data_IF_003045098673
#
_entry.id   IF_003045098673
#
_cell.length_a   1.000
_cell.length_b   1.000
_cell.length_c   1.000
_cell.angle_alpha   90.00
_cell.angle_beta   90.00
_cell.angle_gamma   90.00
#
_symmetry.space_group_name_H-M   'P 1'
#
loop_
_entity.id
_entity.type
_entity.pdbx_description
1 polymer ?
#
# COMPACT_ATOMS: atom_id res chain seq x y z
N UNK A 1 -11.22 -20.75 4.06
CA UNK A 1 -10.19 -19.79 4.99
C UNK A 1 -10.19 -18.88 4.00
N UNK A 2 -10.60 -17.25 4.46
CA UNK A 2 -11.02 -15.92 4.10
C UNK A 2 -9.55 -15.93 3.82
N UNK A 3 -9.34 -14.47 2.53
CA UNK A 3 -8.17 -14.52 1.26
C UNK A 3 -7.96 -13.36 1.76
N UNK A 4 -7.47 -13.03 2.79
CA UNK A 4 -7.66 -11.09 3.31
C UNK A 4 -6.40 -10.36 2.50
N UNK A 5 -5.32 -11.03 2.03
CA UNK A 5 -3.90 -10.27 1.82
C UNK A 5 -4.29 -9.49 0.17
N UNK A 6 -4.53 -10.39 -0.37
CA UNK A 6 -5.09 -10.03 -1.85
C UNK A 6 -6.22 -9.03 -1.92
N UNK A 7 -7.11 -9.72 -1.05
CA UNK A 7 -8.33 -8.23 -0.69
C UNK A 7 -7.92 -7.23 0.06
N UNK A 8 -7.11 -7.14 0.55
CA UNK A 8 -6.28 -5.43 0.97
C UNK A 8 -5.97 -4.90 0.70
N UNK A 9 -4.88 -5.90 -0.57
CA UNK A 9 -3.75 -4.81 -1.52
C UNK A 9 -4.81 -4.67 -2.81
N UNK A 10 -5.82 -5.39 -3.33
CA UNK A 10 -6.84 -4.85 -4.30
C UNK A 10 -7.36 -3.43 -3.68
N UNK A 11 -7.72 -3.03 -2.40
CA UNK A 11 -8.63 -2.19 -1.95
C UNK A 11 -7.27 -1.14 -1.21
N UNK A 12 -5.60 -0.72 -1.20
CA UNK A 12 -5.07 -0.44 -1.18
C UNK A 12 -4.38 0.28 -2.68
N UNK A 13 -4.72 -0.91 -3.91
CA UNK A 13 -4.29 -0.36 -5.42
C UNK A 13 -5.56 0.77 -5.54
N UNK A 14 -6.68 0.31 -4.54
CA UNK A 14 -7.71 1.30 -5.06
C UNK A 14 -7.55 2.76 -4.86
N UNK A 15 -7.44 2.32 -3.24
CA UNK A 15 -6.73 3.84 -2.88
C UNK A 15 -5.79 4.46 -3.17
N UNK A 16 -4.64 4.14 -3.85
CA UNK A 16 -3.67 4.63 -4.63
C UNK A 16 -4.16 5.61 -6.03
N UNK A 17 -4.74 4.53 -6.65
CA UNK A 17 -5.82 5.02 -7.75
C UNK A 17 -6.50 6.36 -7.30
N UNK A 18 -7.18 5.77 -6.17
CA UNK A 18 -8.12 7.30 -6.01
C UNK A 18 -7.56 8.90 -5.65
N UNK A 19 -6.78 8.05 -4.64
CA UNK A 19 -6.01 9.43 -4.13
C UNK A 19 -4.62 10.12 -5.40
N UNK A 20 -4.04 9.39 -6.10
CA UNK A 20 -3.49 10.30 -7.58
C UNK A 20 -4.80 10.79 -8.45
N UNK A 21 -6.12 10.37 -8.25
CA UNK A 21 -7.09 11.36 -9.26
C UNK A 21 -7.12 12.55 -8.20
N UNK A 22 -7.44 12.68 -6.53
CA UNK A 22 -7.78 13.34 -6.11
C UNK A 22 -6.46 14.08 -5.85
N UNK A 23 -5.31 13.85 -6.18
CA UNK A 23 -4.23 14.52 -6.26
C UNK A 23 -3.91 15.67 -7.80
N UNK A 24 -4.73 15.13 -8.81
CA UNK A 24 -4.81 16.05 -10.27
C UNK A 24 -5.92 16.97 -10.36
N UNK A 25 -7.10 16.34 -9.29
CA UNK A 25 -7.95 17.15 -9.05
C UNK A 25 -7.82 18.28 -8.21
N UNK A 26 -7.03 18.40 -7.50
CA UNK A 26 -6.45 19.52 -6.61
C UNK A 26 -5.71 20.08 -7.18
N UNK A 27 -5.01 19.78 -7.80
CA UNK A 27 -3.73 20.34 -8.42
C UNK A 27 -2.79 20.22 -7.79
N UNK A 28 -2.47 19.37 -6.60
CA UNK A 28 -1.30 18.79 -5.77
C UNK A 28 -0.08 18.07 -6.68
N UNK A 29 -0.86 17.49 -8.08
CA UNK A 29 0.04 16.76 -8.93
C UNK A 29 -0.35 17.72 -10.61
N UNK A 30 0.79 17.46 -11.17
CA UNK A 30 0.22 18.20 -12.71
C UNK A 30 0.46 17.26 -13.60
N UNK A 31 0.38 15.90 -13.59
CA UNK A 31 -0.10 14.96 -13.96
C UNK A 31 -0.03 13.72 -13.25
N UNK A 32 -0.71 12.69 -13.90
CA UNK A 32 -0.99 11.28 -13.46
C UNK A 32 0.58 10.17 -13.35
N UNK A 33 1.24 10.51 -13.97
CA UNK A 33 3.01 10.07 -13.31
C UNK A 33 3.59 10.86 -12.28
N UNK A 34 3.15 11.82 -12.43
CA UNK A 34 3.62 12.75 -10.88
C UNK A 34 2.97 12.15 -9.69
N UNK A 35 1.49 12.23 -10.07
CA UNK A 35 0.71 11.49 -8.53
C UNK A 35 0.94 10.59 -8.55
N UNK A 36 1.54 9.74 -9.32
CA UNK A 36 2.07 8.19 -9.18
C UNK A 36 3.55 7.95 -8.95
N UNK A 37 4.27 9.15 -8.65
CA UNK A 37 5.75 9.27 -8.91
C UNK A 37 6.23 9.09 -7.51
N UNK A 38 7.15 9.13 -7.12
CA UNK A 38 8.52 9.37 -6.05
C UNK A 38 7.73 10.43 -5.19
N UNK A 39 7.38 11.42 -5.59
CA UNK A 39 6.87 12.36 -4.80
C UNK A 39 5.77 12.47 -4.61
N UNK A 40 4.67 11.47 -4.73
CA UNK A 40 3.06 11.30 -4.32
C UNK A 40 2.98 11.35 -3.23
N UNK A 41 2.18 12.11 -2.81
CA UNK A 41 1.74 12.28 -1.17
C UNK A 41 0.42 11.38 -1.09
N UNK A 42 -0.43 11.38 -1.34
CA UNK A 42 -1.87 10.46 -1.77
C UNK A 42 -2.20 9.23 -2.02
N UNK A 43 -0.52 8.34 -2.74
CA UNK A 43 -0.23 7.09 -3.44
C UNK A 43 0.85 6.56 -3.18
N UNK A 44 1.07 5.32 -3.43
CA UNK A 44 1.81 4.90 -3.69
C UNK A 44 3.02 4.97 -4.64
N UNK A 45 3.56 4.49 -4.87
CA UNK A 45 4.40 5.24 -6.42
C UNK A 45 4.34 3.74 -7.60
N UNK A 46 4.22 4.17 -8.57
CA UNK A 46 3.87 2.96 -9.54
C UNK A 46 4.26 1.58 -9.55
N UNK A 47 5.77 1.62 -9.44
CA UNK A 47 6.72 0.33 -8.93
C UNK A 47 6.42 -0.40 -7.95
N UNK A 48 6.14 -0.11 -6.93
CA UNK A 48 5.46 -0.41 -5.55
C UNK A 48 4.34 -1.03 -5.33
N UNK A 49 3.24 -0.17 -6.28
CA UNK A 49 1.53 -0.85 -6.45
C UNK A 49 2.10 -2.57 -7.57
N UNK A 50 2.81 -2.18 -8.40
CA UNK A 50 2.85 -3.20 -8.93
C UNK A 50 3.80 -4.64 -8.27
N UNK A 51 4.84 -4.14 -7.43
CA UNK A 51 5.02 -5.59 -6.61
C UNK A 51 4.47 -5.91 -5.50
N UNK A 52 3.75 -4.94 -5.07
CA UNK A 52 2.66 -5.54 -4.29
C UNK A 52 1.22 -5.96 -4.95
N UNK A 53 0.79 -5.73 -6.50
CA UNK A 53 0.12 -6.68 -6.59
C UNK A 53 0.57 -8.38 -6.90
N UNK A 54 1.96 -7.72 -7.46
CA UNK A 54 2.70 -9.49 -7.76
C UNK A 54 3.15 -10.14 -6.36
N UNK A 55 2.76 -10.07 -5.31
CA UNK A 55 3.76 -10.57 -4.23
C UNK A 55 2.13 -10.97 -3.96
N UNK A 56 1.58 -10.29 -3.92
CA UNK A 56 -0.49 -10.27 -3.64
C UNK A 56 -0.95 -11.54 -4.15
N UNK A 57 -0.75 -11.92 -5.57
CA UNK A 57 -1.21 -13.01 -6.14
C UNK A 57 -0.24 -14.15 -5.56
N UNK A 58 1.28 -13.70 -4.96
CA UNK A 58 2.15 -15.02 -5.16
C UNK A 58 1.74 -15.65 -3.94
N UNK A 59 0.97 -14.90 -3.06
CA UNK A 59 0.48 -15.55 -1.70
C UNK A 59 -1.03 -16.58 -2.14
N UNK A 60 -1.39 -16.85 -2.97
CA UNK A 60 -2.25 -17.63 -3.70
C UNK A 60 -2.00 -18.91 -4.12
N UNK A 61 -0.89 -18.98 -4.30
CA UNK A 61 0.06 -19.90 -4.92
C UNK A 61 0.37 -21.12 -4.05
N UNK A 62 0.14 -22.61 -4.80
CA UNK A 62 -0.37 -23.64 -3.78
C UNK A 62 1.03 -24.27 -3.06
N UNK A 63 2.18 -23.61 -3.84
CA UNK A 63 3.82 -23.95 -3.29
C UNK A 63 3.75 -23.14 -1.91
N UNK A 64 3.78 -23.58 -0.71
CA UNK A 64 3.99 -23.06 0.31
C UNK A 64 5.70 -21.92 1.04
N UNK A 65 6.16 -22.64 -0.26
CA UNK A 65 7.71 -21.59 0.08
C UNK A 65 7.02 -19.99 -1.14
N UNK A 66 6.78 -20.20 -1.60
CA UNK A 66 6.13 -18.76 -2.78
C UNK A 66 5.20 -18.36 -1.83
N UNK A 67 4.12 -18.58 -1.50
CA UNK A 67 3.24 -18.12 -0.42
C UNK A 67 3.51 -17.83 0.75
N UNK A 68 4.75 -18.14 1.57
CA UNK A 68 5.39 -17.68 2.43
C UNK A 68 6.40 -16.46 2.41
N UNK A 69 7.21 -16.84 1.29
CA UNK A 69 8.09 -15.60 0.87
C UNK A 69 7.38 -14.50 0.22
N UNK A 70 6.15 -14.53 -0.70
CA UNK A 70 5.65 -13.24 -0.59
C UNK A 70 4.53 -12.45 0.20
N UNK A 71 4.22 -13.07 1.07
CA UNK A 71 3.91 -12.85 2.38
C UNK A 71 4.39 -11.76 3.53
N UNK A 72 6.12 -12.41 3.07
CA UNK A 72 6.85 -12.09 4.15
C UNK A 72 7.37 -10.66 3.99
N UNK A 73 7.26 -10.81 2.46
CA UNK A 73 7.73 -9.78 1.74
C UNK A 73 6.88 -8.41 1.51
N UNK A 74 5.29 -9.01 1.27
CA UNK A 74 4.23 -7.63 1.50
C UNK A 74 4.02 -7.43 3.46
N UNK A 75 4.43 -8.11 4.18
CA UNK A 75 4.91 -7.87 5.56
C UNK A 75 5.64 -6.45 5.50
N UNK A 76 7.28 -6.91 5.36
CA UNK A 76 8.22 -5.93 5.26
C UNK A 76 7.65 -4.72 4.67
N UNK A 77 7.19 -4.42 3.19
CA UNK A 77 6.71 -3.65 2.63
C UNK A 77 5.57 -2.75 3.24
N UNK A 78 4.81 -3.46 3.59
CA UNK A 78 3.48 -2.65 4.13
C UNK A 78 4.21 -1.97 5.51
N UNK A 79 4.80 -1.94 6.45
CA UNK A 79 5.78 -1.55 7.88
C UNK A 79 6.55 -0.20 7.26
N UNK A 80 7.47 -0.72 5.97
CA UNK A 80 8.13 0.07 5.94
C UNK A 80 7.45 1.39 5.40
N UNK A 81 6.30 1.16 3.93
CA UNK A 81 5.11 1.76 3.71
C UNK A 81 4.68 3.06 4.81
N UNK A 82 4.37 1.96 5.86
CA UNK A 82 3.81 2.69 6.39
C UNK A 82 4.32 4.24 7.50
N UNK A 83 6.03 3.70 8.00
CA UNK A 83 6.91 4.26 8.41
C UNK A 83 6.98 5.33 7.33
N UNK A 84 7.65 4.74 6.19
CA UNK A 84 7.64 6.30 5.27
C UNK A 84 7.03 6.99 5.39
N UNK A 85 5.59 6.49 5.22
CA UNK A 85 4.52 7.51 4.42
C UNK A 85 4.46 8.65 5.95
N UNK A 86 4.58 8.09 7.74
CA UNK A 86 4.76 9.55 8.23
C UNK A 86 6.14 10.08 8.62
N UNK A 87 7.08 9.90 7.51
CA UNK A 87 8.70 10.39 7.35
C UNK A 87 8.25 11.46 6.06
N UNK A 88 7.66 10.93 4.87
CA UNK A 88 7.57 11.78 3.68
C UNK A 88 7.30 13.20 3.47
N UNK A 89 7.17 14.00 4.88
CA UNK A 89 6.71 15.00 5.22
C UNK A 89 5.30 15.57 4.46
N UNK A 90 4.68 14.50 4.20
CA UNK A 90 3.48 15.07 3.89
C UNK A 90 2.46 16.09 4.60
N UNK A 91 2.41 15.15 6.08
CA UNK A 91 1.17 15.57 6.73
C UNK A 91 1.66 17.30 7.52
N UNK A 92 2.88 17.85 7.14
CA UNK A 92 3.22 19.39 7.58
C UNK A 92 3.02 19.93 6.19
N UNK A 93 2.33 19.57 4.80
CA UNK A 93 2.15 20.34 3.35
C UNK A 93 1.44 21.67 3.89
N UNK A 94 1.47 22.54 3.58
CA UNK A 94 0.23 23.18 3.61
C UNK A 94 -0.68 23.84 2.64
N UNK A 95 -0.40 22.91 1.63
CA UNK A 95 -1.69 22.37 0.37
C UNK A 95 -2.45 21.22 1.10
N UNK A 96 -2.00 20.78 1.60
CA UNK A 96 -3.16 19.85 2.45
C UNK A 96 -4.08 19.90 2.75
N UNK A 97 -5.19 20.03 2.34
CA UNK A 97 -6.31 20.38 3.62
C UNK A 97 -6.37 19.17 4.55
N UNK A 98 -7.49 19.70 5.40
CA UNK A 98 -8.18 18.23 6.79
C UNK A 98 -8.51 16.85 6.29
N UNK A 99 -9.00 17.33 4.82
CA UNK A 99 -9.64 16.03 4.37
C UNK A 99 -8.41 15.41 3.62
N UNK A 100 -7.62 16.25 2.97
CA UNK A 100 -6.59 15.31 2.22
C UNK A 100 -6.02 14.48 2.95
N UNK A 101 -5.43 14.95 4.36
CA UNK A 101 -4.84 14.71 5.86
C UNK A 101 -5.15 13.22 5.98
N UNK A 102 -6.63 13.13 6.38
CA UNK A 102 -7.68 12.45 6.55
C UNK A 102 -7.43 11.11 5.42
N UNK A 103 -7.23 11.55 4.32
CA UNK A 103 -7.34 10.01 3.21
C UNK A 103 -5.70 9.80 3.65
N UNK A 104 -4.74 10.31 3.55
CA UNK A 104 -2.93 10.20 3.82
C UNK A 104 -3.15 9.50 5.29
N UNK A 105 -3.54 9.78 6.17
CA UNK A 105 -4.04 8.51 7.06
C UNK A 105 -4.47 7.39 7.53
N UNK A 106 -5.35 7.24 6.14
CA UNK A 106 -5.87 5.83 5.89
C UNK A 106 -4.95 5.51 5.35
N UNK A 107 -4.74 6.00 4.06
CA UNK A 107 -3.96 5.22 3.13
C UNK A 107 -2.37 4.68 3.82
N UNK A 108 -2.07 5.26 4.46
CA UNK A 108 -0.77 4.66 5.19
C UNK A 108 -0.65 3.91 6.77
N UNK A 109 -2.66 3.91 6.82
CA UNK A 109 -2.93 2.83 8.53
C UNK A 109 -3.53 1.66 7.29
N UNK A 110 -3.86 2.07 6.25
CA UNK A 110 -4.14 0.58 5.25
C UNK A 110 -2.84 -0.04 4.77
N UNK A 111 -1.46 0.40 4.20
CA UNK A 111 -0.27 0.04 4.06
C UNK A 111 0.22 -1.47 5.45
N UNK A 112 0.07 -0.65 6.87
CA UNK A 112 0.03 -1.49 8.12
C UNK A 112 -0.99 -2.36 8.09
N UNK A 113 -2.40 -2.35 7.99
CA UNK A 113 -3.02 -3.29 8.12
C UNK A 113 -2.58 -4.42 6.62
N UNK A 114 -1.85 -4.49 5.83
CA UNK A 114 -1.89 -5.33 4.91
C UNK A 114 -0.73 -5.94 5.42
N UNK A 115 0.14 -4.91 6.08
CA UNK A 115 1.48 -6.11 6.53
C UNK A 115 1.65 -6.62 7.66
N UNK A 116 0.47 -6.58 8.34
CA UNK A 116 -0.07 -7.88 9.81
C UNK A 116 -0.53 -8.40 9.07
N UNK A 117 -1.57 -8.28 8.40
CA UNK A 117 -2.31 -9.76 7.79
C UNK A 117 -1.35 -10.14 6.92
N UNK A 118 -0.52 -9.84 6.24
CA UNK A 118 0.45 -10.59 5.63
C UNK A 118 1.39 -11.28 6.48
N UNK A 119 1.89 -10.35 7.44
CA UNK A 119 2.25 -11.21 8.55
C UNK A 119 2.25 -12.13 8.87
N UNK A 120 0.65 -12.48 9.78
CA UNK A 120 -0.35 -13.18 10.37
C UNK A 120 -0.48 -14.72 9.01
N UNK A 121 -0.37 -14.08 7.96
CA UNK A 121 -0.83 -14.94 6.43
C UNK A 121 0.96 -15.64 6.81
N UNK A 122 1.97 -15.40 6.72
CA UNK A 122 3.28 -16.17 6.78
C UNK A 122 3.42 -17.29 8.02
N UNK A 123 2.63 -16.85 8.94
CA UNK A 123 2.64 -17.82 10.09
C UNK A 123 1.62 -19.04 9.88
N UNK A 124 0.25 -18.52 9.04
CA UNK A 124 -0.56 -19.79 9.22
C UNK A 124 0.42 -20.66 7.71
N UNK A 125 0.57 -20.24 6.87
CA UNK A 125 1.60 -21.12 5.78
C UNK A 125 2.32 -21.96 6.23
N UNK A 126 3.38 -21.30 7.37
CA UNK A 126 4.32 -22.17 7.92
C UNK A 126 3.90 -23.25 9.55
N UNK A 127 2.98 -23.36 9.46
CA UNK A 127 2.11 -23.93 10.59
C UNK A 127 0.91 -25.09 9.87
N UNK A 128 0.75 -24.57 8.60
CA UNK A 128 0.36 -25.90 7.60
C UNK A 128 0.90 -26.99 7.48
#
# INVERSE_FOLDING_TARGET
>A
MNRPVPALVALLLLMDVTGALISIGTGLSPTLLDALGSEARLSAPLPMMIVQAVLAFGTTRRHRGVAAVSAGLLAIAGVLAFVSGFYDGGYDDPRLTASLRLFQIALVGAHLAMGVFSGVRVVQVLRA
#
